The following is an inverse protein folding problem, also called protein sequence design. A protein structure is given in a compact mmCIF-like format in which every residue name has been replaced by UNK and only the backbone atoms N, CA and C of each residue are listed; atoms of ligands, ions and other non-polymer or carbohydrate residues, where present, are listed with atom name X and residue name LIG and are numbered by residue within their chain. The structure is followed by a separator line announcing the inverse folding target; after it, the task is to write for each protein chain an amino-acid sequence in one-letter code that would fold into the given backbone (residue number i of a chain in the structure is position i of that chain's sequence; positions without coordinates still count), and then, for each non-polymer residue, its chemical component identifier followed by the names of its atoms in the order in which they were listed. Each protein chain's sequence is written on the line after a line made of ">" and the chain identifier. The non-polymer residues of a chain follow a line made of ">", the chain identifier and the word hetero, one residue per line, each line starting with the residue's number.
data_IF_779103234551
#
_entry.id   IF_779103234551
#
_cell.length_a   1.000
_cell.length_b   1.000
_cell.length_c   1.000
_cell.angle_alpha   90.00
_cell.angle_beta   90.00
_cell.angle_gamma   90.00
#
_symmetry.space_group_name_H-M   'P 1'
#
loop_
_entity.id
_entity.type
_entity.pdbx_description
1 polymer ?
#
# COMPACT_ATOMS: atom_id res chain seq x y z
N UNK A 1 -0.78 2.88 -22.26
CA UNK A 1 -0.41 1.21 -21.71
C UNK A 1 -0.80 1.73 -19.91
N UNK A 2 0.02 1.74 -19.43
CA UNK A 2 -0.22 1.66 -17.95
C UNK A 2 -1.16 2.85 -17.09
N UNK A 3 -1.79 4.06 -17.46
CA UNK A 3 -2.47 4.54 -17.03
C UNK A 3 -3.85 3.72 -17.39
N UNK A 4 -4.17 3.28 -18.95
CA UNK A 4 -5.55 2.39 -18.92
C UNK A 4 -5.65 1.01 -17.88
N UNK A 5 -4.11 0.65 -17.83
CA UNK A 5 -4.07 -0.63 -17.02
C UNK A 5 -4.83 -0.09 -15.42
N UNK A 6 -4.36 0.77 -14.68
CA UNK A 6 -4.96 1.27 -14.00
C UNK A 6 -6.21 2.22 -13.94
N UNK A 7 -6.53 2.36 -14.36
CA UNK A 7 -8.21 2.80 -14.31
C UNK A 7 -9.14 1.93 -15.12
N UNK A 8 -8.75 1.16 -15.74
CA UNK A 8 -9.83 0.26 -16.63
C UNK A 8 -9.42 -1.27 -16.12
N UNK A 9 -8.28 -1.74 -15.76
CA UNK A 9 -8.35 -2.68 -15.26
C UNK A 9 -7.64 -4.12 -16.09
N UNK A 10 -7.71 -3.04 -17.51
CA UNK A 10 -7.85 -3.70 -18.83
C UNK A 10 -6.45 -4.85 -18.54
N UNK A 11 -6.68 -6.12 -19.10
CA UNK A 11 -6.01 -7.04 -19.82
C UNK A 11 -4.58 -7.16 -20.51
N UNK A 12 -3.57 -7.37 -19.65
CA UNK A 12 -2.16 -7.34 -20.45
C UNK A 12 -1.97 -7.79 -21.94
N UNK A 13 -2.38 -8.57 -22.48
CA UNK A 13 -2.47 -8.83 -23.80
C UNK A 13 -3.39 -8.12 -24.53
N UNK A 14 -4.35 -7.60 -23.87
CA UNK A 14 -5.28 -6.60 -25.01
C UNK A 14 -4.38 -5.00 -24.95
N UNK A 15 -4.16 -5.04 -23.71
CA UNK A 15 -3.02 -3.57 -23.78
C UNK A 15 -1.48 -3.74 -24.76
N UNK A 16 -1.22 -5.24 -24.34
CA UNK A 16 0.09 -5.46 -25.61
C UNK A 16 -0.32 -5.28 -27.36
N UNK A 17 -1.45 -5.82 -27.82
CA UNK A 17 -1.95 -5.76 -28.62
C UNK A 17 -2.43 -4.11 -29.49
N UNK A 18 -3.41 -3.28 -28.51
CA UNK A 18 -3.71 -1.88 -28.78
C UNK A 18 -2.19 -0.94 -28.79
N UNK A 19 -1.27 -1.49 -28.55
CA UNK A 19 -0.10 -0.28 -28.38
C UNK A 19 0.98 -1.30 -29.78
N UNK A 20 1.01 -2.02 -29.97
CA UNK A 20 2.25 -2.84 -31.47
C UNK A 20 3.06 -3.75 -30.48
N UNK A 21 2.75 -4.04 -29.05
CA UNK A 21 3.93 -4.55 -28.37
C UNK A 21 3.59 -6.31 -27.97
N UNK A 22 4.60 -6.62 -27.99
CA UNK A 22 5.21 -8.16 -27.58
C UNK A 22 4.25 -8.35 -25.79
N UNK A 23 3.76 -9.26 -25.71
CA UNK A 23 3.54 -9.16 -23.78
C UNK A 23 4.42 -9.28 -23.04
N UNK A 24 5.39 -9.41 -23.39
CA UNK A 24 6.95 -9.21 -22.16
C UNK A 24 7.69 -7.87 -21.88
N UNK A 25 7.05 -6.93 -23.41
CA UNK A 25 7.45 -5.81 -23.66
C UNK A 25 6.14 -5.07 -22.82
N UNK A 26 5.08 -5.04 -22.39
CA UNK A 26 4.20 -4.63 -22.32
C UNK A 26 4.21 -5.08 -20.59
N UNK A 27 4.31 -6.13 -20.22
CA UNK A 27 4.83 -6.47 -18.85
C UNK A 27 5.98 -5.46 -18.27
N UNK A 28 7.21 -5.42 -18.42
CA UNK A 28 8.50 -4.75 -18.38
C UNK A 28 7.71 -3.27 -18.58
N UNK A 29 6.87 -2.74 -18.97
CA UNK A 29 6.35 -1.30 -19.02
C UNK A 29 5.30 -0.96 -18.17
N UNK A 30 4.29 -1.87 -17.76
CA UNK A 30 3.26 -2.12 -16.67
C UNK A 30 4.83 -1.55 -14.89
N UNK A 31 5.34 -2.73 -15.04
CA UNK A 31 6.24 -2.85 -13.73
C UNK A 31 7.31 -1.46 -14.12
N UNK A 32 7.70 -0.89 -14.78
CA UNK A 32 8.67 -0.04 -14.96
C UNK A 32 8.07 1.49 -14.76
N UNK A 33 6.42 1.66 -14.70
CA UNK A 33 5.58 2.40 -14.64
C UNK A 33 5.24 2.45 -13.63
N UNK A 34 5.03 1.73 -12.97
CA UNK A 34 4.63 1.11 -11.26
C UNK A 34 5.63 1.46 -10.36
N UNK A 35 7.17 1.09 -11.13
CA UNK A 35 8.48 1.64 -10.41
C UNK A 35 8.72 3.28 -10.17
N UNK A 36 8.34 4.14 -11.17
CA UNK A 36 7.66 5.14 -11.46
C UNK A 36 6.97 6.28 -10.51
N UNK A 37 5.63 5.15 -10.85
CA UNK A 37 4.60 5.87 -9.90
C UNK A 37 5.01 5.82 -8.65
N UNK A 38 5.16 4.67 -7.69
CA UNK A 38 5.91 4.27 -6.49
C UNK A 38 6.95 5.32 -5.93
N UNK A 39 8.00 5.79 -6.65
CA UNK A 39 9.10 6.89 -6.30
C UNK A 39 8.42 8.29 -6.26
N UNK A 40 7.32 8.71 -6.75
CA UNK A 40 6.53 10.13 -6.65
C UNK A 40 5.26 9.76 -5.55
N UNK A 41 5.36 8.77 -4.68
CA UNK A 41 4.89 8.43 -3.34
C UNK A 41 5.51 9.52 -2.44
N UNK A 42 4.80 10.46 -1.80
CA UNK A 42 5.16 10.90 -0.55
C UNK A 42 5.49 9.99 0.60
N UNK A 43 6.65 9.84 1.22
CA UNK A 43 7.24 9.45 2.56
C UNK A 43 6.57 9.97 3.46
N UNK A 44 6.13 9.78 4.72
CA UNK A 44 5.18 9.65 5.46
C UNK A 44 4.96 10.75 6.25
N UNK A 45 6.25 11.27 6.63
CA UNK A 45 6.29 12.54 7.06
C UNK A 45 5.52 13.78 5.93
N UNK A 46 6.09 13.55 4.87
CA UNK A 46 5.87 14.56 4.05
C UNK A 46 3.93 14.37 3.83
N UNK A 47 3.39 13.48 3.53
CA UNK A 47 1.95 13.10 3.63
C UNK A 47 1.79 13.22 4.62
N UNK A 48 1.74 13.83 5.96
CA UNK A 48 1.28 14.44 7.60
C UNK A 48 1.60 15.76 7.46
N UNK A 49 2.78 16.48 6.99
CA UNK A 49 3.16 17.61 6.78
C UNK A 49 1.86 18.05 5.81
N UNK A 50 1.64 17.73 4.62
CA UNK A 50 0.74 18.17 3.56
C UNK A 50 -0.63 18.12 4.87
N UNK A 51 -0.85 17.04 5.19
CA UNK A 51 -2.52 16.98 5.92
C UNK A 51 -2.60 18.24 6.35
N UNK A 52 -1.26 18.58 7.77
CA UNK A 52 -1.69 19.92 8.37
C UNK A 52 -1.86 20.84 7.51
N UNK A 53 -1.10 21.21 6.55
CA UNK A 53 -1.06 22.35 5.72
C UNK A 53 -2.81 22.49 4.94
N UNK A 54 -3.24 21.02 4.99
CA UNK A 54 -4.74 21.46 4.11
C UNK A 54 -5.12 21.31 5.08
N UNK A 55 -5.13 21.62 6.76
CA UNK A 55 -6.11 21.71 7.67
C UNK A 55 -6.76 20.49 8.40
N UNK A 56 -6.74 18.88 8.22
CA UNK A 56 -7.16 17.82 7.89
C UNK A 56 -7.62 17.85 9.78
N UNK A 57 -8.84 17.54 10.00
CA UNK A 57 -9.07 17.59 11.40
C UNK A 57 -8.81 16.18 11.98
N UNK A 58 -8.72 14.80 11.55
CA UNK A 58 -8.41 14.02 11.68
C UNK A 58 -7.66 12.80 10.26
N UNK A 59 -6.67 12.02 10.82
CA UNK A 59 -6.30 10.74 9.81
C UNK A 59 -7.23 9.52 10.22
N UNK A 60 -7.33 8.89 9.18
CA UNK A 60 -7.56 7.51 9.48
C UNK A 60 -6.74 6.49 9.31
N UNK A 61 -5.84 5.69 10.55
CA UNK A 61 -5.12 4.73 10.02
C UNK A 61 -5.89 3.61 9.81
N UNK A 62 -5.94 2.82 8.98
CA UNK A 62 -6.12 1.39 8.98
C UNK A 62 -4.93 0.06 8.00
N UNK A 63 -5.18 -0.93 8.29
CA UNK A 63 -4.35 -2.66 7.52
C UNK A 63 -5.50 -3.18 6.78
N UNK A 64 -5.01 -3.09 5.61
CA UNK A 64 -5.40 -3.89 4.82
C UNK A 64 -4.40 -4.96 4.14
N UNK A 65 -5.10 -6.56 3.45
CA UNK A 65 -4.48 -7.27 3.45
C UNK A 65 -4.86 -7.50 1.80
N UNK A 66 -3.91 -7.50 1.11
CA UNK A 66 -3.54 -7.03 -0.17
C UNK A 66 -3.64 -8.83 -0.72
N UNK A 67 -4.85 -9.16 -1.41
CA UNK A 67 -4.37 -10.51 -1.55
C UNK A 67 -3.53 -11.16 -2.82
N UNK A 68 -2.79 -11.95 -2.57
CA UNK A 68 -1.78 -12.71 -3.41
C UNK A 68 -1.87 -14.06 -3.68
N UNK A 69 -1.90 -14.78 -4.72
CA UNK A 69 -1.81 -16.33 -5.16
C UNK A 69 -0.24 -17.16 -5.13
N UNK A 70 1.01 -16.17 -4.83
CA UNK A 70 2.15 -17.15 -4.92
C UNK A 70 3.12 -16.66 -4.04
N UNK A 71 2.65 -16.58 -2.95
CA UNK A 71 3.86 -16.34 -1.78
C UNK A 71 3.00 -17.25 -0.58
N UNK A 72 4.00 -17.90 -0.89
CA UNK A 72 4.22 -19.04 0.64
C UNK A 72 5.58 -18.80 1.42
N UNK A 73 5.82 -18.69 2.44
CA UNK A 73 6.86 -18.97 3.06
C UNK A 73 6.92 -19.55 4.15
N UNK A 74 7.88 -19.95 4.95
CA UNK A 74 7.54 -20.55 6.21
C UNK A 74 7.60 -19.73 7.46
N UNK A 75 7.28 -19.23 7.94
CA UNK A 75 7.34 -18.57 9.43
C UNK A 75 7.52 -19.53 10.47
N UNK A 76 7.67 -18.58 11.64
CA UNK A 76 7.55 -19.21 13.28
C UNK A 76 6.31 -20.30 13.35
N UNK A 77 6.88 -21.48 14.34
CA UNK A 77 6.44 -21.97 14.59
C UNK A 77 5.54 -22.95 13.23
N UNK A 78 6.67 -22.75 11.76
CA UNK A 78 5.71 -23.80 10.91
C UNK A 78 4.47 -23.30 9.79
N UNK A 79 4.02 -22.09 10.41
CA UNK A 79 3.52 -21.13 10.07
C UNK A 79 3.18 -20.81 8.68
N UNK A 80 2.67 -20.43 7.81
CA UNK A 80 2.98 -20.35 6.65
C UNK A 80 2.95 -18.13 6.98
N UNK A 81 4.20 -17.59 6.79
CA UNK A 81 4.33 -16.22 6.78
C UNK A 81 3.34 -15.28 6.09
N UNK A 82 2.57 -15.63 4.77
CA UNK A 82 1.70 -14.72 4.15
C UNK A 82 0.12 -15.15 4.57
N UNK A 83 0.11 -16.47 5.08
CA UNK A 83 -1.32 -17.02 5.19
C UNK A 83 -1.82 -15.55 6.19
N UNK A 84 -2.88 -15.11 6.13
CA UNK A 84 -3.74 -14.71 6.99
C UNK A 84 -4.69 -15.41 7.54
N UNK A 85 -4.73 -15.54 8.88
CA UNK A 85 -5.51 -16.19 9.49
C UNK A 85 -7.10 -15.97 9.89
N UNK A 86 -6.77 -14.60 9.47
CA UNK A 86 -8.38 -13.25 9.61
C UNK A 86 -9.01 -13.49 8.41
N UNK A 87 -8.20 -12.91 7.51
CA UNK A 87 -9.05 -13.15 5.82
C UNK A 87 -9.48 -14.55 5.05
N UNK A 88 -8.78 -15.90 5.89
CA UNK A 88 -8.42 -16.95 5.31
C UNK A 88 -7.63 -17.27 3.54
N UNK A 89 -6.65 -16.03 3.55
CA UNK A 89 -5.78 -16.56 2.14
C UNK A 89 -4.80 -15.36 2.32
N UNK A 90 -3.72 -15.96 1.32
CA UNK A 90 -2.41 -15.51 0.91
C UNK A 90 -2.40 -13.84 0.72
N UNK A 91 -1.43 -13.25 1.65
CA UNK A 91 -1.37 -11.44 1.31
C UNK A 91 -0.07 -10.89 2.04
N UNK A 92 -0.31 -9.57 1.83
CA UNK A 92 0.59 -8.83 2.02
C UNK A 92 -0.05 -8.27 2.60
N UNK A 93 0.63 -7.67 4.03
CA UNK A 93 -0.41 -6.67 4.93
C UNK A 93 0.29 -5.69 4.45
N UNK A 94 -0.47 -4.46 4.19
CA UNK A 94 -0.21 -2.70 3.86
C UNK A 94 -0.99 -2.26 4.97
N UNK A 95 -0.79 -1.04 5.60
CA UNK A 95 -0.93 0.15 6.15
C UNK A 95 -1.22 1.31 5.54
N UNK A 96 -2.43 1.91 6.18
CA UNK A 96 -2.91 3.33 4.89
C UNK A 96 -3.41 4.51 5.58
N UNK A 97 -2.64 5.69 5.49
CA UNK A 97 -3.04 6.64 6.19
C UNK A 97 -4.29 7.39 5.06
N UNK A 98 -5.27 7.35 5.50
CA UNK A 98 -6.29 8.54 4.39
C UNK A 98 -6.63 9.65 5.28
N UNK A 99 -7.21 10.49 4.87
CA UNK A 99 -8.02 11.85 4.75
C UNK A 99 -9.25 11.13 5.59
N UNK A 100 -9.78 12.09 6.36
CA UNK A 100 -11.61 12.02 6.68
C UNK A 100 -12.94 11.78 5.55
N UNK A 101 -12.22 12.17 4.60
CA UNK A 101 -13.24 11.38 3.34
C UNK A 101 -12.64 9.68 2.68
N UNK A 102 -11.81 9.37 3.44
CA UNK A 102 -11.04 7.96 2.98
C UNK A 102 -9.98 8.01 1.69
N UNK A 103 -9.54 9.38 1.30
CA UNK A 103 -8.11 9.26 0.44
C UNK A 103 -7.26 8.87 1.14
N UNK A 104 -6.42 7.54 0.00
CA UNK A 104 -5.30 6.93 0.77
C UNK A 104 -4.16 8.21 0.77
N UNK A 105 -3.88 8.88 1.34
CA UNK A 105 -2.59 9.85 1.42
C UNK A 105 -1.01 9.16 1.36
N UNK A 106 -0.67 7.92 2.23
CA UNK A 106 0.23 7.52 1.98
C UNK A 106 -0.04 5.68 2.70
N UNK A 107 1.06 5.03 2.25
CA UNK A 107 1.05 3.80 2.05
C UNK A 107 1.87 2.87 2.77
N UNK A 108 2.12 2.16 3.67
CA UNK A 108 3.74 1.38 4.08
C UNK A 108 4.30 0.42 3.01
N UNK A 109 5.70 0.25 3.53
CA UNK A 109 5.88 -1.13 2.65
C UNK A 109 5.03 -2.49 3.28
N UNK A 110 5.28 -3.42 2.18
CA UNK A 110 4.43 -4.41 2.28
C UNK A 110 4.92 -5.51 3.74
N UNK A 111 3.71 -5.69 4.37
CA UNK A 111 4.57 -6.90 5.51
C UNK A 111 4.17 -8.53 5.59
N UNK A 112 4.22 -9.34 6.16
CA UNK A 112 3.63 -10.90 6.23
C UNK A 112 2.06 -10.66 6.71
N UNK A 113 0.98 -11.30 5.51
CA UNK A 113 -0.38 -11.18 5.48
C UNK A 113 -1.11 -12.07 7.01
N UNK A 114 -0.09 -12.57 7.90
CA UNK A 114 -0.55 -13.30 8.99
C UNK A 114 -0.44 -11.95 10.74
N UNK A 115 1.41 -10.76 9.87
CA UNK A 115 1.15 -10.11 11.32
C UNK A 115 0.14 -9.31 10.83
N UNK A 116 -0.60 -9.14 12.50
CA UNK A 116 -1.63 -7.85 12.86
C UNK A 116 -1.51 -6.89 12.97
N UNK A 117 -2.23 -6.15 12.06
CA UNK A 117 -2.56 -4.28 11.39
C UNK A 117 -1.77 -3.54 12.66
N UNK A 118 -1.88 -4.13 13.96
CA UNK A 118 -1.07 -2.96 14.98
C UNK A 118 0.30 -3.78 14.89
N UNK A 119 0.93 -4.37 14.94
CA UNK A 119 2.27 -5.10 14.98
C UNK A 119 2.99 -3.96 13.55
N UNK A 120 1.87 -4.25 12.67
CA UNK A 120 2.42 -3.84 11.47
C UNK A 120 2.55 -2.08 11.40
N UNK A 121 1.91 -1.68 11.69
CA UNK A 121 1.65 -0.14 12.21
C UNK A 121 2.73 0.31 13.33
N UNK A 122 3.73 -0.55 14.55
CA UNK A 122 4.11 -0.26 15.00
C UNK A 122 5.26 -0.72 14.63
N UNK A 123 5.85 -1.48 13.36
CA UNK A 123 6.88 -2.15 12.81
C UNK A 123 7.31 -0.62 12.09
N UNK A 124 6.58 0.09 11.24
CA UNK A 124 6.36 1.02 10.32
C UNK A 124 6.78 2.26 11.37
N UNK A 125 6.67 2.51 12.62
CA UNK A 125 7.03 3.82 13.47
C UNK A 125 5.31 4.84 13.48
N UNK A 126 4.58 4.24 13.10
CA UNK A 126 2.98 4.90 12.72
C UNK A 126 2.65 5.53 13.63
N UNK A 127 2.96 5.04 15.04
CA UNK A 127 1.80 5.10 16.44
C UNK A 127 2.99 6.37 16.74
N UNK A 128 4.25 5.95 16.48
CA UNK A 128 4.95 7.15 17.02
C UNK A 128 5.32 8.28 16.39
N UNK A 129 4.83 8.49 14.58
CA UNK A 129 5.00 9.58 14.15
C UNK A 129 3.50 10.03 14.46
N UNK A 130 2.47 9.69 14.45
CA UNK A 130 0.52 10.03 14.76
C UNK A 130 1.03 10.67 16.18
N UNK A 131 1.04 10.09 17.26
CA UNK A 131 1.50 11.02 18.83
C UNK A 131 2.19 11.61 18.40
N UNK A 132 3.44 11.90 17.72
CA UNK A 132 4.40 13.47 17.79
C UNK A 132 3.46 14.39 16.67
N UNK A 133 2.76 14.07 15.91
CA UNK A 133 1.71 15.09 15.13
C UNK A 133 0.75 15.43 16.02
N UNK A 134 -0.02 14.76 16.68
CA UNK A 134 -1.13 14.69 17.67
C UNK A 134 -0.30 15.90 18.66
N UNK A 135 0.63 15.57 19.09
CA UNK A 135 1.13 16.42 20.30
C UNK A 135 1.74 17.69 20.25
N UNK A 136 2.39 18.06 18.39
CA UNK A 136 2.87 18.99 17.89
C UNK A 136 1.75 19.88 17.12
N UNK A 137 0.64 19.37 16.74
CA UNK A 137 -0.02 20.10 15.81
C UNK A 137 -1.62 20.13 16.33
N UNK A 138 -2.21 19.85 17.34
CA UNK A 138 -3.30 20.06 17.94
C UNK A 138 -4.81 19.49 17.13
N UNK A 139 -3.92 18.26 16.19
CA UNK A 139 -4.97 17.32 15.72
C UNK A 139 -5.41 16.21 16.33
N UNK A 140 -6.30 15.96 16.50
CA UNK A 140 -7.31 15.23 17.46
C UNK A 140 -6.60 13.09 16.61
#
# INVERSE_FOLDING_TARGET
>A
LILRWFIDGTRLSQLARDNGLSVSAAYRYLHEGLTVLAAGAPDLATALERAKAAGLTHLNLDGTVIHTDRVAAPGPHGADLWWSGKHKHHGGNVQVVATPDGWPIWVSPVRPGREHDTTCARHHGLVDALNRIAAELDMP
#
